data_IF_730645717426
#
_entry.id   IF_730645717426
#
_cell.length_a   1.000
_cell.length_b   1.000
_cell.length_c   1.000
_cell.angle_alpha   90.00
_cell.angle_beta   90.00
_cell.angle_gamma   90.00
#
_symmetry.space_group_name_H-M   'P 1'
#
loop_
_entity.id
_entity.type
_entity.pdbx_description
1 polymer ?
#
# COMPACT_ATOMS: atom_id res chain seq x y z
N UNK A 1 1.57 5.81 -13.04
CA UNK A 1 3.48 6.31 -11.45
C UNK A 1 2.83 4.57 -10.99
N UNK A 2 1.84 4.16 -10.86
CA UNK A 2 1.45 2.77 -10.62
C UNK A 2 2.32 2.05 -10.75
N UNK A 3 2.71 1.24 -12.38
CA UNK A 3 3.20 0.58 -12.64
C UNK A 3 4.75 0.61 -12.46
N UNK A 4 5.47 1.97 -12.62
CA UNK A 4 7.08 1.95 -11.97
C UNK A 4 7.50 1.86 -11.00
N UNK A 5 6.27 1.94 -10.20
CA UNK A 5 5.84 1.77 -8.58
C UNK A 5 6.22 -0.24 -8.31
N UNK A 6 5.35 -0.76 -9.10
CA UNK A 6 4.99 -2.14 -8.78
C UNK A 6 6.49 -2.82 -9.24
N UNK A 7 6.91 -2.39 -10.52
CA UNK A 7 7.92 -3.40 -11.22
C UNK A 7 9.22 -2.88 -10.34
N UNK A 8 9.19 -1.40 -9.58
CA UNK A 8 10.39 -1.67 -8.84
C UNK A 8 10.96 -2.14 -7.62
N UNK A 9 9.58 -2.32 -6.74
CA UNK A 9 9.22 -3.02 -5.73
C UNK A 9 9.10 -4.47 -5.56
N UNK A 10 8.65 -4.53 -6.94
CA UNK A 10 8.77 -6.21 -7.14
C UNK A 10 10.16 -6.65 -6.79
N UNK A 11 10.99 -5.80 -7.96
CA UNK A 11 12.78 -6.13 -8.53
C UNK A 11 13.59 -6.39 -7.14
N UNK A 12 13.23 -5.11 -6.19
CA UNK A 12 14.26 -4.98 -5.24
C UNK A 12 13.75 -5.24 -4.11
N UNK A 13 12.20 -6.37 -3.82
CA UNK A 13 11.57 -6.90 -2.97
C UNK A 13 11.58 -5.98 -1.68
N UNK A 14 11.52 -4.79 -1.90
CA UNK A 14 11.21 -3.71 -0.86
C UNK A 14 10.68 -1.94 -1.28
N UNK A 15 9.83 -1.47 -0.15
CA UNK A 15 9.25 -0.25 0.07
C UNK A 15 9.90 0.20 1.06
N UNK A 16 9.79 1.69 0.98
CA UNK A 16 10.01 2.79 1.76
C UNK A 16 8.52 2.97 2.47
N UNK A 17 8.93 3.69 3.88
CA UNK A 17 7.89 4.72 4.49
C UNK A 17 8.55 5.31 5.53
N UNK A 18 7.85 6.44 6.06
CA UNK A 18 8.01 7.25 7.31
C UNK A 18 7.67 6.62 8.29
N UNK A 19 8.17 6.58 9.33
CA UNK A 19 7.59 5.67 10.56
C UNK A 19 7.47 7.24 11.41
N UNK A 20 6.32 7.68 11.87
CA UNK A 20 6.04 9.19 12.56
C UNK A 20 5.51 8.33 13.75
N UNK A 21 5.32 8.85 15.00
CA UNK A 21 4.64 8.61 15.89
C UNK A 21 4.26 7.01 16.49
N UNK A 22 5.07 5.98 16.08
CA UNK A 22 4.84 4.51 16.25
C UNK A 22 3.78 4.31 14.76
N UNK A 23 3.70 5.09 13.59
CA UNK A 23 2.95 5.01 12.62
C UNK A 23 3.33 5.04 11.28
N UNK A 24 2.47 5.01 9.89
CA UNK A 24 2.85 5.42 8.79
C UNK A 24 2.70 7.75 8.63
N UNK A 25 3.61 7.84 8.46
CA UNK A 25 3.14 9.56 7.41
C UNK A 25 2.36 8.96 6.86
N UNK A 26 0.99 10.11 7.59
CA UNK A 26 -0.43 9.47 6.55
C UNK A 26 -1.13 11.43 6.25
N UNK A 27 -1.97 10.87 5.18
CA UNK A 27 -2.26 12.22 4.74
C UNK A 27 -4.13 12.21 4.84
N UNK A 28 -5.02 13.18 4.70
CA UNK A 28 -6.30 12.90 4.32
C UNK A 28 -6.30 12.62 2.59
N UNK A 29 -7.38 11.72 2.83
CA UNK A 29 -7.34 11.74 1.42
C UNK A 29 -8.03 12.30 0.39
N UNK A 30 -7.92 12.59 -0.90
CA UNK A 30 -8.64 13.68 -1.85
C UNK A 30 -9.61 12.75 -2.83
N UNK A 31 -9.24 11.43 -2.81
CA UNK A 31 -10.45 10.62 -3.75
C UNK A 31 -11.11 9.89 -3.06
N UNK A 32 -11.17 9.12 -1.92
CA UNK A 32 -11.72 7.85 -1.17
C UNK A 32 -12.56 8.31 0.20
N UNK A 33 -13.89 8.91 0.21
CA UNK A 33 -14.80 9.29 1.30
C UNK A 33 -15.83 8.20 2.09
N UNK A 34 -15.64 8.14 3.38
CA UNK A 34 -16.71 7.30 3.60
C UNK A 34 -18.09 7.77 3.28
N UNK A 35 -19.10 6.71 2.43
CA UNK A 35 -20.26 7.62 2.07
C UNK A 35 -21.25 8.19 3.08
N UNK A 36 -21.12 7.26 4.09
CA UNK A 36 -22.51 7.92 5.05
C UNK A 36 -21.71 9.56 5.80
N UNK A 37 -20.49 9.60 6.35
CA UNK A 37 -20.01 11.12 6.58
C UNK A 37 -19.43 11.72 6.24
N UNK A 38 -19.09 11.41 4.79
CA UNK A 38 -18.10 12.22 3.98
C UNK A 38 -16.90 12.58 4.60
N UNK A 39 -16.53 11.73 5.58
CA UNK A 39 -14.86 12.05 5.93
C UNK A 39 -14.00 11.36 5.04
N UNK A 40 -13.07 12.05 4.67
CA UNK A 40 -11.62 11.49 3.93
C UNK A 40 -11.13 10.48 4.63
N UNK A 41 -10.81 9.35 4.13
CA UNK A 41 -10.21 8.27 5.07
C UNK A 41 -8.69 8.28 4.97
N UNK A 42 -8.05 8.04 5.51
CA UNK A 42 -6.75 8.31 5.75
C UNK A 42 -5.88 7.05 4.75
N UNK A 43 -4.95 8.19 4.25
CA UNK A 43 -4.34 7.67 3.59
C UNK A 43 -2.65 7.81 4.10
N UNK A 44 -1.97 6.00 3.72
CA UNK A 44 -0.24 5.58 4.19
C UNK A 44 0.10 6.12 3.06
N UNK A 45 1.37 7.08 3.47
CA UNK A 45 2.29 6.69 2.11
C UNK A 45 3.70 6.04 1.89
N UNK A 46 3.67 5.74 1.25
CA UNK A 46 4.96 4.59 0.88
C UNK A 46 5.43 5.18 -0.84
N UNK A 47 6.80 4.33 -0.45
CA UNK A 47 7.59 4.79 -1.92
C UNK A 47 8.70 4.08 -2.49
N UNK A 48 9.01 3.82 -3.70
CA UNK A 48 10.00 2.59 -4.41
C UNK A 48 11.41 3.13 -4.32
N UNK A 49 11.77 3.92 -3.32
CA UNK A 49 13.11 4.49 -3.01
C UNK A 49 13.66 5.41 -1.70
N UNK A 50 14.35 5.02 -1.08
CA UNK A 50 14.51 5.51 -0.12
C UNK A 50 14.61 7.19 -0.31
N UNK A 51 15.24 7.75 -0.88
CA UNK A 51 15.73 8.79 -1.05
C UNK A 51 14.00 9.75 -1.22
N UNK A 52 13.71 9.12 -1.96
CA UNK A 52 11.93 9.39 -2.05
C UNK A 52 11.52 10.04 -0.82
N UNK A 53 11.20 8.63 -0.13
CA UNK A 53 10.65 8.91 0.86
C UNK A 53 11.68 9.70 2.30
N UNK A 54 12.65 9.61 2.20
CA UNK A 54 13.46 11.17 3.09
C UNK A 54 13.46 12.21 2.50
N UNK A 55 12.94 12.61 1.39
CA UNK A 55 13.03 13.71 0.82
C UNK A 55 11.78 14.49 1.49
N UNK A 56 11.01 13.50 1.66
CA UNK A 56 9.13 13.96 2.47
C UNK A 56 9.26 14.28 3.63
N UNK A 57 10.52 14.16 4.28
CA UNK A 57 10.72 14.56 5.93
C UNK A 57 10.65 15.70 6.06
N UNK A 58 9.67 16.68 6.13
CA UNK A 58 8.81 17.77 6.10
C UNK A 58 7.91 18.42 7.35
N UNK A 59 7.70 19.26 7.58
CA UNK A 59 6.75 19.73 8.76
C UNK A 59 6.01 18.59 9.53
N UNK A 60 4.74 17.71 9.48
CA UNK A 60 4.73 16.78 10.34
C UNK A 60 5.66 15.65 10.22
N UNK A 61 6.06 15.12 9.59
CA UNK A 61 6.98 14.31 9.11
C UNK A 61 8.40 14.57 8.85
N UNK A 62 8.75 15.78 9.82
CA UNK A 62 10.01 16.59 9.95
C UNK A 62 10.73 15.48 11.01
N UNK A 63 10.08 14.50 11.48
CA UNK A 63 10.97 13.78 12.62
C UNK A 63 10.70 12.28 12.32
N UNK A 64 10.04 11.88 11.21
CA UNK A 64 9.83 10.87 11.06
C UNK A 64 11.29 10.05 10.42
N UNK A 65 11.06 8.46 10.65
CA UNK A 65 12.39 7.29 10.30
C UNK A 65 11.72 6.82 9.39
N UNK A 66 12.74 7.02 8.46
CA UNK A 66 12.71 6.44 6.84
C UNK A 66 13.13 4.53 7.16
N UNK A 67 12.06 4.15 7.01
CA UNK A 67 11.88 2.13 7.28
C UNK A 67 11.75 1.88 5.74
N UNK A 68 12.10 0.57 5.83
CA UNK A 68 11.41 -0.69 4.72
C UNK A 68 10.70 -1.73 5.42
N UNK A 69 9.89 -1.99 4.23
CA UNK A 69 9.24 -3.04 4.67
C UNK A 69 9.67 -4.12 3.08
N UNK A 70 10.06 -5.30 3.44
CA UNK A 70 10.07 -6.59 2.30
C UNK A 70 8.93 -6.47 1.46
N UNK A 71 8.42 -6.53 0.38
CA UNK A 71 7.96 -7.52 -0.61
C UNK A 71 6.29 -7.78 0.14
N UNK A 72 6.51 -8.95 1.09
CA UNK A 72 5.91 -9.77 1.46
C UNK A 72 5.08 -8.75 3.12
N UNK A 73 6.18 -8.06 3.83
CA UNK A 73 5.28 -7.66 4.95
C UNK A 73 4.52 -6.93 3.93
N UNK A 74 5.16 -5.86 2.94
CA UNK A 74 4.28 -4.78 2.36
C UNK A 74 2.80 -5.01 2.05
N UNK A 75 2.44 -6.57 1.20
CA UNK A 75 1.09 -7.23 1.12
C UNK A 75 0.60 -7.47 2.52
N UNK A 76 0.82 -7.54 3.40
CA UNK A 76 0.49 -7.97 4.55
C UNK A 76 -0.24 -6.42 5.28
N UNK A 77 0.70 -5.74 5.37
CA UNK A 77 0.17 -4.09 5.58
C UNK A 77 -0.65 -3.63 4.43
N UNK A 78 -0.86 -4.38 3.01
CA UNK A 78 -2.54 -3.62 2.48
C UNK A 78 -3.66 -4.47 3.26
N UNK A 79 -3.11 -5.56 3.27
CA UNK A 79 -4.32 -6.18 3.82
C UNK A 79 -4.86 -6.03 4.87
N UNK A 80 -3.70 -5.10 6.46
CA UNK A 80 -4.42 -4.52 7.34
C UNK A 80 -4.93 -3.14 7.22
N UNK A 81 -5.03 -2.45 5.98
CA UNK A 81 -5.10 -1.51 5.79
C UNK A 81 -6.25 -1.31 5.05
N UNK A 82 -6.97 -2.55 4.01
CA UNK A 82 -7.78 -2.75 3.59
C UNK A 82 -8.86 -2.94 4.89
N UNK A 83 -8.50 -3.64 5.82
CA UNK A 83 -9.54 -3.91 6.96
C UNK A 83 -9.67 -2.78 8.01
N UNK A 84 -8.90 -1.66 7.85
CA UNK A 84 -8.77 -0.74 9.00
C UNK A 84 -9.48 0.89 7.96
N UNK A 85 -9.94 0.66 6.71
CA UNK A 85 -10.66 1.56 6.03
C UNK A 85 -9.87 2.21 5.31
N UNK A 86 -8.60 2.41 5.16
CA UNK A 86 -7.38 3.05 4.68
C UNK A 86 -7.36 3.20 3.02
N UNK A 87 -6.53 4.02 2.82
CA UNK A 87 -5.79 4.05 1.20
C UNK A 87 -4.52 4.02 1.50
N UNK A 88 -3.66 3.64 0.01
CA UNK A 88 -1.96 3.75 -0.28
C UNK A 88 -2.04 4.85 -0.92
N UNK A 89 -1.36 5.77 -0.44
CA UNK A 89 -0.44 6.27 -1.51
C UNK A 89 0.84 6.03 -2.12
N UNK A 90 0.95 6.55 -2.89
CA UNK A 90 1.99 6.31 -3.66
C UNK A 90 3.25 7.60 -4.37
N UNK A 91 4.20 8.12 -4.42
CA UNK A 91 4.61 8.82 -5.41
C UNK A 91 4.44 10.28 -4.72
N UNK A 92 4.03 10.39 -3.58
CA UNK A 92 3.65 11.81 -3.20
C UNK A 92 5.07 12.47 -2.49
N UNK A 93 5.10 13.72 -3.17
CA UNK A 93 6.01 14.87 -1.93
C UNK A 93 5.98 15.35 -0.62
N UNK A 94 6.84 15.98 -0.56
CA UNK A 94 6.40 16.55 0.76
C UNK A 94 5.22 17.42 0.59
N UNK A 95 4.94 18.13 -0.23
CA UNK A 95 3.84 18.84 -0.14
C UNK A 95 2.63 18.52 -0.37
N UNK A 96 2.74 17.37 -0.73
CA UNK A 96 1.66 15.90 -1.16
C UNK A 96 1.18 16.09 -2.58
N UNK A 97 1.72 16.72 -3.27
CA UNK A 97 1.41 16.67 -4.94
C UNK A 97 2.12 15.79 -5.69
N UNK A 98 1.37 15.36 -6.34
CA UNK A 98 1.76 14.20 -7.53
C UNK A 98 1.62 12.43 -7.47
N UNK A 99 1.20 12.43 -6.23
CA UNK A 99 1.16 10.71 -6.14
C UNK A 99 0.07 10.30 -6.28
N UNK A 100 -0.72 9.39 -6.37
CA UNK A 100 -1.40 8.68 -6.88
C UNK A 100 -2.30 7.75 -5.61
N UNK A 101 -3.24 7.69 -5.09
CA UNK A 101 -4.22 6.84 -3.70
C UNK A 101 -4.95 6.22 -4.67
N UNK A 102 -4.46 4.59 -3.75
CA UNK A 102 -4.94 3.34 -4.53
C UNK A 102 -6.02 2.50 -3.37
N UNK A 103 -6.89 2.07 -4.00
CA UNK A 103 -7.72 0.74 -2.78
C UNK A 103 -6.32 -0.18 -2.58
N UNK A 104 -6.32 -0.94 -1.35
CA UNK A 104 -4.86 -1.27 -0.78
C UNK A 104 -4.66 -2.84 -1.72
N UNK A 105 -6.23 -3.61 -1.80
CA UNK A 105 -6.52 -4.92 -2.55
C UNK A 105 -6.17 -5.10 -3.71
N UNK A 106 -6.49 -3.76 -4.75
CA UNK A 106 -5.95 -3.56 -5.93
C UNK A 106 -4.72 -3.58 -6.04
N UNK A 107 -3.60 -2.65 -5.11
CA UNK A 107 -2.57 -2.52 -5.11
C UNK A 107 -1.87 -4.05 -5.22
N UNK A 108 -2.45 -4.84 -3.92
CA UNK A 108 -2.02 -6.16 -4.34
C UNK A 108 -2.29 -6.97 -5.52
N UNK A 109 -3.21 -6.68 -6.10
CA UNK A 109 -3.63 -7.68 -7.10
C UNK A 109 -2.58 -7.12 -8.34
N UNK A 110 -2.42 -5.97 -7.90
CA UNK A 110 -1.28 -5.67 -9.24
C UNK A 110 0.50 -5.74 -8.81
N UNK A 111 0.62 -6.04 -7.90
CA UNK A 111 2.13 -6.82 -7.08
C UNK A 111 2.16 -8.14 -7.61
N UNK A 112 0.56 -9.03 -7.26
CA UNK A 112 0.45 -10.39 -7.59
C UNK A 112 0.98 -10.44 -9.11
N UNK A 113 0.28 -10.35 -10.09
CA UNK A 113 0.56 -10.16 -11.00
C UNK A 113 2.12 -10.05 -11.81
N UNK A 114 2.56 -8.32 -10.81
CA UNK A 114 3.75 -8.61 -11.40
C UNK A 114 4.86 -9.81 -11.24
N UNK A 115 4.67 -10.27 -9.71
CA UNK A 115 5.71 -11.60 -9.04
C UNK A 115 4.94 -12.35 -10.21
N UNK A 116 4.01 -12.99 -10.45
CA UNK A 116 3.81 -13.91 -11.26
C UNK A 116 4.10 -13.74 -12.94
N UNK A 117 4.50 -12.90 -13.66
CA UNK A 117 5.01 -12.38 -14.26
C UNK A 117 6.44 -11.83 -14.76
N UNK A 118 7.00 -12.08 -13.64
CA UNK A 118 8.61 -11.95 -13.24
C UNK A 118 9.28 -13.15 -13.01
N UNK A 119 8.35 -14.29 -12.11
CA UNK A 119 8.64 -15.37 -11.00
C UNK A 119 9.75 -14.81 -10.15
N UNK A 120 9.01 -14.01 -9.43
CA UNK A 120 10.20 -13.23 -7.82
C UNK A 120 9.79 -14.09 -7.72
N UNK A 121 10.92 -14.67 -6.54
CA UNK A 121 10.65 -15.81 -5.57
C UNK A 121 10.29 -14.86 -4.22
N UNK A 122 9.28 -15.47 -3.79
CA UNK A 122 8.56 -14.66 -2.34
C UNK A 122 8.52 -15.95 -1.23
N UNK A 123 8.78 -15.11 0.04
CA UNK A 123 8.51 -16.17 0.80
C UNK A 123 8.23 -15.36 2.11
N UNK A 124 6.72 -15.74 2.59
CA UNK A 124 5.83 -15.24 3.60
C UNK A 124 6.43 -16.54 4.68
N UNK A 125 6.23 -15.37 6.33
CA UNK A 125 6.92 -15.82 7.21
C UNK A 125 6.30 -15.89 8.54
N UNK A 126 5.05 -14.76 8.15
CA UNK A 126 3.62 -14.87 9.54
C UNK A 126 2.52 -15.01 8.81
N UNK A 127 1.83 -13.78 8.22
CA UNK A 127 0.47 -13.67 7.97
C UNK A 127 0.14 -14.45 6.99
N UNK A 128 0.63 -15.39 5.97
CA UNK A 128 0.58 -16.20 5.01
C UNK A 128 1.93 -17.21 4.78
N UNK A 129 1.00 -18.49 4.10
CA UNK A 129 2.08 -19.52 3.89
C UNK A 129 2.33 -19.44 1.88
N UNK A 130 1.77 -18.86 1.59
CA UNK A 130 2.25 -18.69 0.16
C UNK A 130 1.39 -17.57 -0.54
N UNK A 131 2.19 -17.58 -2.07
CA UNK A 131 1.63 -16.38 -3.05
C UNK A 131 -0.01 -17.05 -3.31
N UNK A 132 -0.02 -18.34 -3.27
CA UNK A 132 -1.65 -18.68 -3.49
C UNK A 132 -2.64 -18.62 -2.40
N UNK A 133 -2.26 -18.64 -1.27
CA UNK A 133 -3.24 -18.16 -0.33
C UNK A 133 -3.46 -16.73 -0.54
N UNK A 134 -2.49 -15.68 -0.89
CA UNK A 134 -2.68 -14.50 -0.94
C UNK A 134 -3.75 -14.23 -1.89
N UNK A 135 -3.73 -14.94 -3.28
CA UNK A 135 -4.50 -14.98 -4.42
C UNK A 135 -6.05 -15.82 -4.10
N UNK A 136 -5.88 -16.66 -3.10
CA UNK A 136 -7.18 -16.86 -2.53
C UNK A 136 -8.06 -15.73 -1.77
N UNK A 137 -7.32 -14.98 -1.13
CA UNK A 137 -8.15 -13.88 -0.14
C UNK A 137 -7.95 -12.69 -0.83
N UNK A 138 -7.43 -12.40 -2.11
CA UNK A 138 -8.23 -11.31 -2.61
C UNK A 138 -9.27 -12.09 -3.79
N UNK A 139 -9.31 -13.46 -4.24
CA UNK A 139 -10.76 -13.71 -5.23
C UNK A 139 -11.72 -13.80 -3.91
N UNK A 140 -11.44 -13.96 -2.41
CA UNK A 140 -12.73 -13.80 -1.64
C UNK A 140 -13.00 -12.66 -1.74
N UNK A 141 -12.31 -11.39 -1.27
CA UNK A 141 -12.56 -10.09 -1.19
C UNK A 141 -13.52 -9.46 -2.46
N UNK A 142 -13.02 -10.21 -3.46
CA UNK A 142 -13.59 -9.51 -4.33
C UNK A 142 -15.50 -10.24 -4.64
N UNK A 143 -15.63 -11.73 -4.48
CA UNK A 143 -16.67 -12.24 -4.54
C UNK A 143 -17.52 -11.31 -3.16
N UNK A 144 -17.47 -11.47 -2.30
CA UNK A 144 -17.75 -10.68 -0.56
C UNK A 144 -18.22 -9.15 -1.09
N UNK A 145 -17.40 -8.49 -2.49
CA UNK A 145 -17.66 -6.94 -2.72
C UNK A 145 -18.90 -6.96 -3.76
N UNK A 146 -18.87 -7.62 -4.72
CA UNK A 146 -19.90 -8.26 -5.29
C UNK A 146 -21.21 -9.05 -5.07
N UNK A 147 -21.27 -9.63 -3.91
CA UNK A 147 -22.75 -9.87 -3.70
C UNK A 147 -22.57 -8.81 -2.42
N UNK A 148 -22.32 -8.14 -2.00
CA UNK A 148 -22.78 -6.94 -1.53
C UNK A 148 -23.51 -5.79 -2.47
N UNK A 149 -22.85 -5.29 -3.48
CA UNK A 149 -23.31 -4.82 -4.74
C UNK A 149 -24.92 -5.17 -5.88
N UNK A 150 -25.14 -6.63 -5.54
CA UNK A 150 -26.43 -7.23 -6.13
C UNK A 150 -27.63 -7.06 -5.01
N UNK A 151 -27.08 -7.08 -4.15
CA UNK A 151 -28.25 -6.43 -2.62
C UNK A 151 -29.60 -5.36 -2.43
#
# INVERSE_FOLDING_TARGET
MLKKFIETIVKNKEVFYLEVDESFAMCGSQTFYIEETKEAIPVALFWEDEKNAAACKADEWAKGIVKSATLEEFIEICFGMQVETMAVGIGFKADLSGGEELVPVDLVKALVDEIDRTKTAVTFSESFESLAQVKQLLNQIELDITDEEAL
#
